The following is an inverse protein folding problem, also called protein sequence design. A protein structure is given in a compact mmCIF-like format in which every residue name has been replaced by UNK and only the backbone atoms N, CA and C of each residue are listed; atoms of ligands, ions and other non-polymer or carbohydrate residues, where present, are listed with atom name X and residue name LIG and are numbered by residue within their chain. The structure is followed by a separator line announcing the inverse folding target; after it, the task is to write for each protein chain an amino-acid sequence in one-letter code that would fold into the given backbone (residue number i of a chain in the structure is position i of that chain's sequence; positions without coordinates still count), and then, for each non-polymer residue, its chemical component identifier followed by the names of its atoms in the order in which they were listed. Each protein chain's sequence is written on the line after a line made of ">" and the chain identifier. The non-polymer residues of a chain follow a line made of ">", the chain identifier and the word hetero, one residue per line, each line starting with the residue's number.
data_IF_091897601542
#
_entry.id   IF_091897601542
#
_cell.length_a   1.000
_cell.length_b   1.000
_cell.length_c   1.000
_cell.angle_alpha   90.00
_cell.angle_beta   90.00
_cell.angle_gamma   90.00
#
_symmetry.space_group_name_H-M   'P 1'
#
loop_
_entity.id
_entity.type
_entity.pdbx_description
1 polymer ?
#
# COMPACT_ATOMS: atom_id res chain seq x y z
N UNK A 1 -6.76 1.41 -6.82
CA UNK A 1 -5.68 2.62 -7.85
C UNK A 1 -5.75 2.05 -9.02
N UNK A 2 -5.24 0.83 -9.23
CA UNK A 2 -4.62 0.05 -10.51
C UNK A 2 -5.74 0.47 -11.68
N UNK A 3 -6.97 -0.19 -11.15
CA UNK A 3 -8.70 -0.11 -11.80
C UNK A 3 -9.12 1.22 -12.22
N UNK A 4 -8.47 2.19 -11.06
CA UNK A 4 -9.60 3.70 -11.36
C UNK A 4 -8.44 4.00 -12.57
N UNK A 5 -6.97 3.75 -12.52
CA UNK A 5 -6.18 4.40 -13.62
C UNK A 5 -5.80 3.66 -15.08
N UNK A 6 -6.22 2.41 -15.11
CA UNK A 6 -6.53 1.87 -16.36
C UNK A 6 -5.25 0.64 -16.41
N UNK A 7 -4.24 0.51 -15.14
CA UNK A 7 -3.36 -0.47 -14.91
C UNK A 7 -3.67 -1.42 -13.29
N UNK A 8 -4.20 -2.35 -13.48
CA UNK A 8 -4.68 -3.32 -12.67
C UNK A 8 -3.66 -4.12 -12.75
N UNK A 9 -2.50 -4.48 -13.13
CA UNK A 9 -1.20 -4.92 -13.30
C UNK A 9 -0.30 -4.51 -12.12
N UNK A 10 -0.21 -2.67 -11.59
CA UNK A 10 0.11 -2.46 -11.13
C UNK A 10 -0.74 -2.58 -9.41
N UNK A 11 -1.58 -2.31 -9.58
CA UNK A 11 -2.42 -2.04 -8.42
C UNK A 11 -2.35 -3.25 -7.98
N UNK A 12 -2.66 -4.58 -8.60
CA UNK A 12 -2.38 -6.05 -7.58
C UNK A 12 -1.18 -5.84 -7.47
N UNK A 13 -0.43 -6.04 -7.84
CA UNK A 13 0.97 -6.45 -7.86
C UNK A 13 1.79 -5.39 -6.53
N UNK A 14 1.64 -4.30 -6.35
CA UNK A 14 1.84 -3.10 -5.20
C UNK A 14 0.97 -3.52 -4.02
N UNK A 15 -0.26 -3.52 -4.29
CA UNK A 15 -1.25 -4.18 -3.40
C UNK A 15 -1.16 -5.19 -2.47
N UNK A 16 -0.91 -6.36 -3.19
CA UNK A 16 -0.19 -7.49 -2.67
C UNK A 16 1.24 -7.25 -1.73
N UNK A 17 2.07 -6.77 -2.39
CA UNK A 17 3.54 -6.74 -1.42
C UNK A 17 3.37 -5.75 -0.58
N UNK A 18 2.54 -4.82 -0.56
CA UNK A 18 2.33 -4.02 0.69
C UNK A 18 1.72 -4.61 1.81
N UNK A 19 0.67 -5.15 1.52
CA UNK A 19 -0.10 -5.62 2.31
C UNK A 19 0.26 -6.92 2.77
N UNK A 20 1.48 -7.89 2.44
CA UNK A 20 2.45 -8.75 3.09
C UNK A 20 3.11 -8.03 3.81
N UNK A 21 3.85 -6.79 3.60
CA UNK A 21 4.72 -6.05 4.14
C UNK A 21 4.22 -5.34 5.43
N UNK A 22 2.57 -4.94 5.44
CA UNK A 22 2.14 -4.28 6.80
C UNK A 22 1.69 -5.78 7.91
N UNK A 23 1.57 -7.09 6.85
CA UNK A 23 1.02 -8.05 7.60
C UNK A 23 1.36 -8.14 9.46
N UNK A 24 0.96 -7.19 9.89
CA UNK A 24 1.37 -7.31 11.29
C UNK A 24 1.07 -6.12 12.34
N UNK A 25 0.96 -5.04 11.56
CA UNK A 25 1.22 -3.39 11.67
C UNK A 25 -0.21 -3.51 12.39
N UNK A 26 -0.80 -4.39 13.39
CA UNK A 26 -2.09 -3.80 13.80
C UNK A 26 -2.55 -2.30 14.51
N UNK A 27 -3.23 -1.81 14.68
CA UNK A 27 -3.15 -0.62 15.57
C UNK A 27 -3.58 -1.45 17.14
N UNK A 28 -2.89 -1.44 17.87
CA UNK A 28 -3.16 -1.60 19.68
C UNK A 28 -3.20 -0.81 20.55
N UNK A 29 -4.59 -0.62 20.93
CA UNK A 29 -4.87 0.63 22.01
C UNK A 29 -3.95 1.98 21.26
N UNK A 30 -3.50 2.44 21.63
CA UNK A 30 -2.96 4.00 21.81
C UNK A 30 -1.77 4.08 20.95
N UNK A 31 -1.31 3.13 19.94
CA UNK A 31 -0.16 2.37 19.30
C UNK A 31 -0.50 3.02 17.74
N UNK A 32 -0.27 4.01 17.20
CA UNK A 32 -0.42 3.70 15.62
C UNK A 32 0.47 3.71 14.80
N UNK A 33 0.48 2.72 13.88
CA UNK A 33 1.34 1.86 12.98
C UNK A 33 1.37 3.16 12.08
N UNK A 34 1.86 2.71 10.60
CA UNK A 34 2.48 3.26 9.67
C UNK A 34 0.90 3.54 8.78
N UNK A 35 0.30 3.93 8.26
CA UNK A 35 -0.76 4.05 7.57
C UNK A 35 -0.65 3.52 5.86
N UNK A 36 -0.51 1.85 6.12
CA UNK A 36 -0.48 0.63 4.98
C UNK A 36 -1.65 1.74 3.63
N UNK A 37 -2.84 1.86 3.98
CA UNK A 37 -3.45 1.99 2.85
C UNK A 37 -3.39 3.33 2.22
N UNK A 38 -2.96 4.73 2.58
CA UNK A 38 -1.99 5.61 2.12
C UNK A 38 -0.85 5.36 1.25
N UNK A 39 0.42 4.49 1.83
CA UNK A 39 1.51 3.64 1.11
C UNK A 39 0.81 2.66 -0.29
N UNK A 40 -0.23 2.06 0.06
CA UNK A 40 -0.26 0.81 -0.81
C UNK A 40 -1.44 1.86 -2.11
N UNK A 41 -2.49 2.65 -1.83
CA UNK A 41 -2.76 3.75 -3.07
C UNK A 41 -2.13 4.95 -3.18
N UNK A 42 -1.26 4.96 -2.68
CA UNK A 42 -0.11 6.11 -2.92
C UNK A 42 0.96 5.44 -3.98
N UNK A 43 1.52 4.55 -3.86
CA UNK A 43 2.27 3.90 -4.16
C UNK A 43 1.97 3.23 -5.49
N UNK A 44 0.55 2.30 -5.49
CA UNK A 44 0.35 2.17 -6.97
C UNK A 44 -0.67 2.81 -7.81
N UNK A 45 -0.94 4.43 -7.45
CA UNK A 45 -1.08 5.30 -8.38
C UNK A 45 -0.53 5.67 -9.02
N UNK A 46 1.12 6.09 -8.12
CA UNK A 46 2.46 6.51 -8.72
C UNK A 46 2.47 5.56 -9.92
N UNK A 47 3.06 4.30 -9.74
CA UNK A 47 3.26 3.22 -10.57
C UNK A 47 2.68 2.98 -11.72
N UNK A 48 1.27 3.16 -11.71
CA UNK A 48 0.13 3.01 -12.94
C UNK A 48 0.23 4.29 -13.96
N UNK A 49 0.56 5.48 -13.21
CA UNK A 49 0.59 6.77 -14.06
C UNK A 49 2.14 6.95 -14.18
N UNK A 50 3.64 6.76 -13.86
CA UNK A 50 4.60 6.22 -14.55
C UNK A 50 4.45 5.45 -15.58
N UNK A 51 3.94 3.87 -15.62
CA UNK A 51 3.91 3.12 -16.40
C UNK A 51 2.94 4.39 -18.07
N UNK A 52 2.17 5.07 -18.00
CA UNK A 52 0.99 5.53 -18.72
C UNK A 52 1.68 6.75 -19.48
N UNK A 53 2.59 7.39 -18.14
CA UNK A 53 3.52 8.49 -19.19
C UNK A 53 4.66 8.12 -19.81
N UNK A 54 4.97 6.98 -19.59
CA UNK A 54 5.79 6.37 -20.56
C UNK A 54 5.96 5.52 -21.88
N UNK A 55 4.10 5.30 -21.99
CA UNK A 55 3.57 4.26 -22.99
C UNK A 55 4.30 2.88 -23.08
N UNK A 56 4.86 2.59 -22.13
CA UNK A 56 5.30 1.21 -22.01
C UNK A 56 3.93 0.67 -20.66
N UNK A 57 4.30 -0.64 -20.82
CA UNK A 57 3.82 -1.26 -19.66
C UNK A 57 3.99 -1.24 -18.40
N UNK A 58 3.21 -1.38 -17.55
CA UNK A 58 3.53 -2.10 -15.92
C UNK A 58 4.37 -3.06 -16.00
N UNK A 59 5.73 -2.82 -15.51
CA UNK A 59 6.92 -3.70 -14.88
C UNK A 59 7.50 -3.39 -13.46
N UNK A 60 7.80 -4.69 -13.39
CA UNK A 60 8.30 -4.83 -12.06
C UNK A 60 9.61 -4.01 -12.04
N UNK A 61 10.50 -3.04 -12.83
CA UNK A 61 10.93 -2.44 -12.53
C UNK A 61 10.37 -0.84 -12.16
N UNK A 62 9.33 -0.55 -12.93
CA UNK A 62 8.65 0.62 -12.59
C UNK A 62 8.32 0.37 -10.98
N UNK A 63 7.19 -0.69 -11.09
CA UNK A 63 7.09 -0.95 -9.03
C UNK A 63 8.05 -0.99 -8.64
N UNK A 64 9.27 -1.11 -9.00
CA UNK A 64 10.58 -1.05 -7.37
C UNK A 64 10.57 0.10 -7.43
N UNK A 65 10.48 0.79 -8.24
CA UNK A 65 11.03 2.16 -7.91
C UNK A 65 9.87 2.90 -7.53
N UNK A 66 8.51 2.81 -7.57
CA UNK A 66 7.45 3.11 -7.27
C UNK A 66 7.41 2.54 -5.42
N UNK A 67 7.63 1.47 -5.09
CA UNK A 67 7.72 1.11 -3.95
C UNK A 67 9.00 1.75 -3.42
N UNK A 68 10.33 1.65 -3.70
CA UNK A 68 11.17 2.09 -3.30
C UNK A 68 10.93 3.96 -3.01
N UNK A 69 10.23 4.45 -3.76
CA UNK A 69 10.38 6.33 -3.17
C UNK A 69 9.03 6.53 -2.70
N UNK A 70 7.87 5.59 -2.82
CA UNK A 70 6.64 5.88 -2.28
C UNK A 70 6.00 5.24 -0.87
N UNK A 71 6.87 4.03 -0.46
CA UNK A 71 6.64 3.28 0.69
C UNK A 71 6.61 4.13 1.86
N UNK A 72 7.71 5.28 1.74
CA UNK A 72 7.81 6.50 3.06
C UNK A 72 6.27 6.74 3.08
N UNK A 73 5.39 6.95 2.24
CA UNK A 73 3.88 7.53 2.25
C UNK A 73 3.30 7.23 3.87
N UNK A 74 3.51 6.03 4.42
CA UNK A 74 3.29 4.95 5.23
C UNK A 74 3.47 5.95 6.57
N UNK A 75 4.39 6.21 6.94
CA UNK A 75 5.19 7.30 7.50
C UNK A 75 4.17 9.37 7.81
N UNK A 76 3.94 9.46 6.57
CA UNK A 76 3.61 10.15 6.46
C UNK A 76 2.35 10.21 6.78
N UNK A 77 1.40 9.19 6.05
CA UNK A 77 -0.43 9.09 6.96
C UNK A 77 -0.16 8.62 8.03
N UNK A 78 0.88 8.09 9.02
CA UNK A 78 0.67 8.50 10.24
C UNK A 78 0.84 9.49 10.53
N UNK A 79 1.44 10.55 10.57
CA UNK A 79 1.52 12.21 10.77
C UNK A 79 0.65 12.81 10.82
N UNK A 80 0.12 12.51 9.16
CA UNK A 80 -1.24 13.01 9.10
C UNK A 80 -2.50 12.28 10.26
N UNK A 81 -2.63 10.74 10.17
CA UNK A 81 -3.61 10.57 11.63
C UNK A 81 -3.12 11.49 13.03
N UNK A 82 -1.74 11.59 13.06
CA UNK A 82 -2.14 12.27 14.58
C UNK A 82 -1.88 13.71 14.52
N UNK A 83 -1.95 14.39 13.20
CA UNK A 83 -2.02 16.08 12.97
C UNK A 83 -3.89 15.87 13.17
N UNK A 84 -4.53 15.17 12.98
CA UNK A 84 -6.64 14.63 12.88
C UNK A 84 -6.75 14.38 14.30
N UNK A 85 -5.90 13.39 14.63
CA UNK A 85 -6.32 13.22 16.01
C UNK A 85 -6.89 14.37 17.32
N UNK A 86 -6.26 15.68 17.30
CA UNK A 86 -7.37 16.45 18.47
C UNK A 86 -8.38 16.82 17.81
N UNK A 87 -8.68 17.04 16.41
CA UNK A 87 -10.02 17.43 15.49
C UNK A 87 -10.83 16.50 15.81
N UNK A 88 -10.25 15.26 15.65
CA UNK A 88 -11.30 14.32 16.12
C UNK A 88 -12.13 13.93 17.62
N UNK A 89 -11.28 14.47 18.28
CA UNK A 89 -11.30 14.13 19.86
C UNK A 89 -12.60 15.23 20.14
N UNK A 90 -12.49 16.48 19.65
CA UNK A 90 -12.90 17.41 19.77
C UNK A 90 -14.63 17.12 19.31
N UNK A 91 -14.49 16.29 18.03
CA UNK A 91 -15.67 16.48 17.52
C UNK A 91 -16.64 15.12 18.22
N UNK A 92 -15.96 13.94 18.35
CA UNK A 92 -16.36 13.36 19.26
C UNK A 92 -16.96 13.78 21.11
N UNK A 93 -16.30 14.55 21.20
CA UNK A 93 -17.22 15.32 22.39
C UNK A 93 -18.13 15.93 22.07
N UNK A 94 -18.48 16.56 21.02
CA UNK A 94 -19.98 17.22 20.87
C UNK A 94 -21.03 15.87 20.37
N UNK A 95 -20.04 15.49 19.62
CA UNK A 95 -21.01 14.08 19.08
C UNK A 95 -21.86 12.99 20.67
N UNK A 96 -20.73 13.00 21.49
CA UNK A 96 -21.24 12.11 22.96
C UNK A 96 -22.16 13.34 23.20
N UNK A 97 -21.86 14.73 23.51
CA UNK A 97 -23.05 15.63 24.38
C UNK A 97 -24.10 15.59 23.81
N UNK A 98 -24.31 15.53 22.21
CA UNK A 98 -25.36 15.78 21.59
C UNK A 98 -26.60 14.71 21.44
N UNK A 99 -25.79 13.63 21.97
CA UNK A 99 -26.59 12.03 22.30
C UNK A 99 -26.65 12.00 23.74
N UNK A 100 -26.39 12.93 24.65
CA UNK A 100 -26.76 13.07 25.95
C UNK A 100 -28.08 14.14 26.20
N UNK A 101 -28.04 14.51 25.72
CA UNK A 101 -29.24 15.74 25.03
C UNK A 101 -30.60 15.33 24.66
N UNK A 102 -30.59 13.87 24.03
CA UNK A 102 -31.31 13.04 23.24
C UNK A 102 -31.41 13.56 21.49
N UNK A 103 -30.63 14.20 21.00
CA UNK A 103 -30.04 14.48 19.81
C UNK A 103 -29.22 13.88 19.32
N UNK A 104 -29.97 12.05 18.55
CA UNK A 104 -29.19 11.38 17.67
C UNK A 104 -28.60 12.05 16.51
N UNK A 105 -30.02 12.35 16.02
CA UNK A 105 -29.38 12.59 14.37
C UNK A 105 -27.92 13.94 14.14
N UNK A 106 -28.07 14.68 15.12
CA UNK A 106 -27.23 15.47 15.53
C UNK A 106 -25.75 14.73 15.84
N UNK A 107 -25.49 13.87 16.71
CA UNK A 107 -24.07 12.84 17.19
C UNK A 107 -24.34 12.41 15.68
N UNK A 108 -25.15 11.95 14.76
CA UNK A 108 -24.13 10.76 13.66
C UNK A 108 -23.33 11.58 13.08
N UNK A 109 -24.01 12.97 12.57
CA UNK A 109 -24.03 13.85 11.92
C UNK A 109 -22.58 14.28 12.07
N UNK A 110 -22.02 14.44 13.55
CA UNK A 110 -20.67 14.90 13.84
C UNK A 110 -19.90 13.92 13.85
N UNK A 111 -20.02 12.73 13.98
CA UNK A 111 -19.29 11.43 13.63
C UNK A 111 -18.66 11.46 12.20
N UNK A 112 -20.24 11.56 11.44
CA UNK A 112 -19.82 11.14 9.91
C UNK A 112 -18.45 12.55 9.66
N UNK A 113 -18.99 13.91 9.90
CA UNK A 113 -18.02 14.65 9.93
C UNK A 113 -16.73 14.75 9.76
N UNK A 114 -16.33 13.90 11.16
CA UNK A 114 -14.43 13.69 11.49
C UNK A 114 -13.95 12.77 9.98
N UNK A 115 -14.98 11.75 9.50
CA UNK A 115 -14.37 11.51 7.88
C UNK A 115 -13.38 12.37 7.20
N UNK A 116 -14.22 13.45 7.04
CA UNK A 116 -14.28 14.21 6.59
C UNK A 116 -12.80 15.06 5.49
N UNK A 117 -12.37 15.19 6.89
CA UNK A 117 -10.35 15.66 6.57
C UNK A 117 -9.63 14.62 6.19
N UNK A 118 -9.73 13.44 6.60
CA UNK A 118 -8.98 11.95 6.05
C UNK A 118 -9.37 11.74 4.88
N UNK A 119 -10.42 12.11 4.38
CA UNK A 119 -10.64 11.47 3.03
C UNK A 119 -10.15 12.84 2.07
N UNK A 120 -10.22 14.07 2.19
CA UNK A 120 -9.82 15.22 1.45
C UNK A 120 -8.50 14.87 1.75
N UNK A 121 -7.83 14.92 2.69
CA UNK A 121 -6.61 14.63 2.88
C UNK A 121 -5.12 13.60 2.47
N UNK A 122 -6.43 12.61 2.43
CA UNK A 122 -5.13 11.71 1.92
C UNK A 122 -6.00 10.86 0.38
N UNK A 123 -7.07 11.79 -0.13
CA UNK A 123 -7.65 12.02 -1.73
C UNK A 123 -6.14 12.87 -1.99
N UNK A 124 -6.07 14.15 -1.67
CA UNK A 124 -5.16 14.76 -2.35
C UNK A 124 -4.35 14.52 -1.85
N UNK A 125 -3.39 13.39 -1.38
CA UNK A 125 -1.98 13.07 -1.44
C UNK A 125 -2.14 12.05 -2.41
N UNK A 126 -3.28 11.06 -2.38
CA UNK A 126 -3.31 10.17 -3.58
C UNK A 126 -3.01 10.87 -4.99
N UNK A 127 -3.64 12.00 -5.53
CA UNK A 127 -4.04 12.71 -6.42
C UNK A 127 -2.44 13.02 -6.72
N UNK A 128 -1.87 14.07 -5.88
CA UNK A 128 -0.55 13.81 -5.79
C UNK A 128 0.68 12.87 -6.26
N UNK A 129 0.47 12.01 -5.67
CA UNK A 129 1.31 10.70 -6.43
C UNK A 129 1.05 10.43 -7.57
N UNK A 130 0.02 10.33 -8.01
CA UNK A 130 -0.29 10.12 -9.81
C UNK A 130 0.30 11.50 -10.44
N UNK A 131 0.61 13.14 -10.34
CA UNK A 131 1.16 13.63 -10.52
C UNK A 131 2.62 13.71 -10.32
N UNK A 132 3.00 12.84 -9.32
CA UNK A 132 4.37 12.46 -9.44
C UNK A 132 4.66 11.53 -10.22
N UNK A 133 3.97 10.40 -10.14
CA UNK A 133 4.22 9.60 -11.07
C UNK A 133 4.22 9.98 -12.38
N UNK A 134 3.30 10.50 -13.16
CA UNK A 134 3.45 11.08 -14.15
C UNK A 134 4.69 11.58 -14.75
N UNK A 135 5.59 12.68 -13.30
CA UNK A 135 6.49 13.31 -14.26
C UNK A 135 7.74 12.56 -13.71
N UNK A 136 7.98 11.60 -13.46
CA UNK A 136 9.01 10.53 -12.68
C UNK A 136 9.04 9.70 -13.70
N UNK A 137 7.59 8.97 -14.29
CA UNK A 137 7.90 8.30 -15.49
C UNK A 137 8.69 8.35 -16.24
N UNK A 138 8.35 9.70 -17.21
CA UNK A 138 9.81 9.73 -18.39
C UNK A 138 11.56 9.55 -17.79
N UNK A 139 11.58 10.24 -16.35
CA UNK A 139 12.72 10.16 -16.02
C UNK A 139 13.55 8.93 -15.63
N UNK A 140 12.68 7.43 -15.29
CA UNK A 140 13.11 6.55 -15.33
C UNK A 140 13.65 5.84 -16.51
N UNK A 141 13.57 6.50 -17.79
CA UNK A 141 13.45 5.99 -19.27
C UNK A 141 15.71 6.50 -19.27
N UNK A 142 15.68 7.41 -18.19
CA UNK A 142 17.25 7.90 -18.53
C UNK A 142 17.82 6.98 -17.41
N UNK A 143 17.50 5.91 -17.17
CA UNK A 143 18.46 5.34 -15.74
C UNK A 143 19.01 3.66 -17.42
N UNK A 144 20.48 3.40 -16.46
CA UNK A 144 21.27 2.18 -17.21
C UNK A 144 20.31 1.44 -17.44
N UNK A 145 20.48 0.56 -18.71
CA UNK A 145 19.84 -0.51 -18.86
C UNK A 145 19.90 -1.65 -17.53
N UNK A 146 21.30 -1.43 -17.27
CA UNK A 146 21.88 -2.55 -16.07
C UNK A 146 20.72 -2.23 -14.49
N UNK A 147 20.78 -1.17 -14.36
CA UNK A 147 20.04 -0.82 -13.48
C UNK A 147 18.53 -0.56 -13.59
N UNK A 148 17.48 -1.10 -14.74
CA UNK A 148 16.25 -1.24 -15.00
C UNK A 148 16.05 -2.46 -14.72
N UNK A 149 17.30 -3.48 -14.95
CA UNK A 149 17.72 -4.92 -15.08
C UNK A 149 17.78 -5.02 -13.38
N UNK A 150 18.54 -4.41 -12.56
CA UNK A 150 18.37 -4.73 -11.26
C UNK A 150 17.34 -4.47 -10.44
N UNK A 151 16.55 -3.49 -10.65
CA UNK A 151 14.87 -2.93 -10.07
C UNK A 151 14.16 -4.00 -10.24
N UNK A 152 14.06 -4.93 -12.04
CA UNK A 152 13.15 -5.98 -11.52
C UNK A 152 13.51 -6.94 -11.22
N UNK A 153 14.30 -7.28 -10.64
CA UNK A 153 15.03 -8.15 -10.10
C UNK A 153 14.75 -8.40 -8.65
N UNK A 154 14.71 -6.90 -7.85
CA UNK A 154 14.37 -5.97 -6.83
C UNK A 154 12.77 -6.24 -6.58
N UNK A 155 12.01 -6.19 -7.51
CA UNK A 155 10.49 -6.51 -6.72
C UNK A 155 10.57 -8.08 -6.48
N UNK A 156 10.40 -9.09 -6.53
CA UNK A 156 10.33 -10.54 -6.14
C UNK A 156 11.56 -10.45 -5.07
N UNK A 157 12.38 -9.64 -4.98
CA UNK A 157 13.34 -9.82 -3.65
C UNK A 157 12.49 -8.98 -2.51
N UNK A 158 11.88 -7.89 -2.35
CA UNK A 158 11.15 -7.42 -1.94
C UNK A 158 9.57 -8.27 -1.43
N UNK A 159 9.42 -8.94 -2.51
CA UNK A 159 8.06 -9.98 -2.21
C UNK A 159 8.37 -10.73 -1.42
N UNK A 160 9.66 -11.34 -1.63
CA UNK A 160 10.10 -12.36 -0.41
C UNK A 160 10.21 -11.74 0.97
N UNK A 161 11.02 -10.90 1.27
CA UNK A 161 10.93 -10.29 2.74
C UNK A 161 9.67 -9.60 3.00
N UNK A 162 9.07 -9.26 2.52
CA UNK A 162 7.36 -9.16 2.62
C UNK A 162 6.76 -10.61 3.06
N UNK A 163 7.37 -11.41 2.50
CA UNK A 163 6.13 -12.80 3.05
C UNK A 163 6.67 -13.33 4.22
N UNK A 164 8.24 -12.93 4.51
CA UNK A 164 8.99 -13.34 5.87
C UNK A 164 8.50 -12.23 6.70
N UNK A 165 8.25 -11.20 6.64
CA UNK A 165 7.93 -10.22 7.59
C UNK A 165 6.31 -10.61 7.75
N UNK A 166 5.45 -10.57 6.65
CA UNK A 166 4.14 -11.68 7.41
C UNK A 166 4.04 -12.88 8.12
N UNK A 167 5.34 -13.31 7.47
CA UNK A 167 5.12 -15.00 8.72
C UNK A 167 5.71 -14.71 9.91
N UNK A 168 6.50 -13.47 10.11
CA UNK A 168 6.98 -13.18 11.70
C UNK A 168 6.21 -12.94 12.38
N UNK A 169 4.89 -11.62 11.25
CA UNK A 169 3.81 -11.38 12.12
C UNK A 169 2.98 -11.80 12.89
N UNK A 170 2.73 -13.38 12.30
CA UNK A 170 1.75 -14.58 12.68
C UNK A 170 2.10 -14.77 14.20
N UNK A 171 1.60 -14.91 14.78
CA UNK A 171 1.11 -14.92 16.25
C UNK A 171 1.18 -16.80 16.51
N UNK A 172 1.16 -17.86 15.47
CA UNK A 172 1.11 -18.81 15.80
C UNK A 172 2.73 -19.41 15.99
N UNK A 173 2.62 -20.77 16.36
CA UNK A 173 4.06 -21.16 17.51
C UNK A 173 3.96 -21.96 16.18
N UNK A 174 3.92 -22.24 14.75
CA UNK A 174 4.82 -22.98 13.84
C UNK A 174 4.14 -22.16 13.02
N UNK A 175 4.16 -20.69 12.75
CA UNK A 175 3.92 -19.88 11.78
C UNK A 175 5.41 -20.12 10.47
N UNK A 176 6.56 -20.24 10.70
CA UNK A 176 7.34 -20.64 9.75
C UNK A 176 7.24 -21.74 9.52
N UNK A 177 7.01 -22.59 9.72
CA UNK A 177 6.84 -23.63 9.40
C UNK A 177 5.45 -24.21 8.09
N UNK A 178 4.35 -23.14 8.40
CA UNK A 178 3.65 -23.34 7.26
C UNK A 178 3.77 -22.76 6.20
N UNK A 179 4.61 -21.29 6.42
CA UNK A 179 5.01 -20.55 5.94
C UNK A 179 5.89 -21.42 4.66
N UNK A 180 7.03 -21.99 5.27
CA UNK A 180 7.79 -23.32 4.40
C UNK A 180 7.13 -23.90 3.74
N UNK A 181 6.24 -24.18 4.43
CA UNK A 181 5.18 -25.58 3.41
C UNK A 181 4.81 -24.68 2.42
N UNK A 182 3.89 -23.39 2.61
CA UNK A 182 3.51 -23.01 1.46
C UNK A 182 4.57 -22.38 0.19
N UNK A 183 5.85 -22.19 0.78
CA UNK A 183 6.72 -21.45 -0.42
C UNK A 183 6.94 -22.83 -1.01
N UNK A 184 7.80 -23.92 -0.31
CA UNK A 184 7.78 -25.19 -0.88
C UNK A 184 6.66 -25.66 -2.38
N UNK A 185 5.66 -25.71 -2.04
CA UNK A 185 4.31 -26.12 -2.69
C UNK A 185 4.41 -25.02 -3.77
N UNK A 186 3.92 -23.95 -3.75
CA UNK A 186 4.61 -22.76 -5.05
C UNK A 186 5.32 -23.20 -5.47
N UNK A 187 6.85 -23.25 -4.91
CA UNK A 187 8.23 -23.73 -5.88
C UNK A 187 7.99 -25.11 -6.85
N UNK A 188 6.93 -25.90 -6.03
CA UNK A 188 7.19 -27.07 -6.70
C UNK A 188 6.30 -27.24 -7.82
N UNK A 189 4.67 -26.46 -7.63
CA UNK A 189 3.97 -26.38 -8.63
C UNK A 189 4.41 -25.19 -9.74
N UNK A 190 5.22 -24.57 -9.61
CA UNK A 190 5.76 -23.59 -10.74
C UNK A 190 6.93 -24.51 -11.48
N UNK A 191 7.97 -25.30 -10.66
CA UNK A 191 8.46 -26.46 -11.45
C UNK A 191 7.90 -26.98 -12.42
N UNK A 192 6.45 -28.04 -11.81
CA UNK A 192 5.78 -28.71 -12.52
C UNK A 192 5.33 -27.83 -13.83
N UNK A 193 4.95 -26.63 -13.46
CA UNK A 193 4.09 -26.31 -15.25
C UNK A 193 5.29 -25.91 -15.99
N UNK A 194 6.43 -25.50 -15.53
CA UNK A 194 7.68 -25.48 -16.40
C UNK A 194 8.11 -26.88 -17.30
N UNK A 195 7.97 -27.64 -16.44
CA UNK A 195 8.30 -29.13 -16.88
C UNK A 195 7.64 -29.76 -18.13
N UNK A 196 6.13 -29.31 -17.71
CA UNK A 196 4.90 -29.17 -18.99
C UNK A 196 5.16 -28.38 -20.07
N UNK A 197 5.19 -27.15 -20.19
CA UNK A 197 5.81 -26.44 -21.29
C UNK A 197 6.75 -26.67 -22.09
N UNK A 198 7.69 -27.73 -22.01
CA UNK A 198 9.19 -28.13 -22.61
C UNK A 198 9.06 -29.97 -22.42
N UNK A 199 7.83 -30.59 -23.98
CA UNK A 199 8.04 -31.44 -24.07
C UNK A 199 9.22 -31.32 -25.56
#
# INVERSE_FOLDING_TARGET
>A
MGLLLGDVSAGVSIGMLLELFYLGTANLGAALPENDTLSATGTAAAAASMAAATGADSTQALWSVAVLLFIPLGRMGRYGDRLLEGYMARLARVALASAEAGNLSRAVRQNLWGMWPHFVIYGALCAACVLLGAVLGPLVEFLPLALLRGLAWAFPAMASVAAVLAAQGSHARRAPLYAALGAAGVCLAIILSLSREHP
#
